data_IF_171965117981
#
_entry.id   IF_171965117981
#
_cell.length_a   1.000
_cell.length_b   1.000
_cell.length_c   1.000
_cell.angle_alpha   90.00
_cell.angle_beta   90.00
_cell.angle_gamma   90.00
#
_symmetry.space_group_name_H-M   'P 1'
#
loop_
_entity.id
_entity.type
_entity.pdbx_description
1 polymer ?
#
# COMPACT_ATOMS: atom_id res chain seq x y z
N UNK A 1 29.02 16.34 58.07
CA UNK A 1 29.58 16.38 56.37
C UNK A 1 29.28 17.06 55.53
N UNK A 2 30.13 17.62 54.56
CA UNK A 2 29.86 18.75 53.65
C UNK A 2 29.79 18.37 52.32
N UNK A 3 28.88 18.37 51.28
CA UNK A 3 28.88 17.85 49.97
C UNK A 3 29.02 18.95 49.08
N UNK A 4 30.15 18.60 48.29
CA UNK A 4 30.53 19.74 47.82
C UNK A 4 30.08 19.82 45.91
N UNK A 5 28.83 19.97 45.18
CA UNK A 5 28.51 19.86 44.12
C UNK A 5 29.80 20.59 43.14
N UNK A 6 29.52 19.93 42.22
CA UNK A 6 30.90 20.05 41.08
C UNK A 6 29.82 20.85 40.26
N UNK A 7 29.93 22.24 39.76
CA UNK A 7 29.03 22.55 38.53
C UNK A 7 30.09 22.45 37.32
N UNK A 8 29.62 21.67 36.45
CA UNK A 8 30.21 21.41 35.15
C UNK A 8 29.74 22.71 34.08
N UNK A 9 30.53 23.64 34.12
CA UNK A 9 29.78 24.75 33.03
C UNK A 9 30.29 24.62 31.44
N UNK A 10 28.89 23.30 30.82
CA UNK A 10 29.26 23.50 29.17
C UNK A 10 29.61 24.97 28.93
N UNK A 11 30.58 24.61 27.92
CA UNK A 11 30.99 25.63 26.94
C UNK A 11 30.01 24.92 25.70
N UNK A 12 29.20 26.10 25.16
CA UNK A 12 28.75 26.21 23.80
C UNK A 12 29.19 26.61 23.26
N UNK A 13 29.84 25.92 22.55
CA UNK A 13 30.86 26.89 20.66
C UNK A 13 29.57 27.22 20.02
N UNK A 14 29.22 28.14 19.71
CA UNK A 14 28.07 28.49 18.61
C UNK A 14 28.85 28.00 17.24
N UNK A 15 28.58 26.99 16.83
CA UNK A 15 28.96 26.72 15.16
C UNK A 15 27.83 28.19 14.43
N UNK A 16 28.59 28.62 13.91
CA UNK A 16 27.32 29.61 12.71
C UNK A 16 27.09 28.68 11.79
N UNK A 17 25.69 28.33 12.13
CA UNK A 17 24.99 27.43 11.05
C UNK A 17 25.01 27.92 9.64
N UNK A 18 26.22 27.30 8.38
CA UNK A 18 25.03 27.40 7.04
C UNK A 18 24.12 27.32 7.28
N UNK A 19 22.90 28.33 6.85
CA UNK A 19 21.50 27.73 6.30
C UNK A 19 21.63 27.31 5.25
N UNK A 20 21.38 26.21 4.81
CA UNK A 20 21.28 25.51 3.76
C UNK A 20 21.75 24.01 3.25
N UNK A 21 22.43 23.34 3.81
CA UNK A 21 22.73 21.79 3.94
C UNK A 21 22.07 20.45 3.54
N UNK A 22 20.46 20.51 4.18
CA UNK A 22 19.49 19.72 4.14
C UNK A 22 18.61 19.43 2.90
N UNK A 23 18.57 18.79 1.54
CA UNK A 23 17.90 18.62 0.72
C UNK A 23 16.77 17.53 1.02
N UNK A 24 15.39 17.81 0.69
CA UNK A 24 14.56 16.62 0.58
C UNK A 24 14.08 16.28 -0.91
N UNK A 25 13.55 15.00 -0.86
CA UNK A 25 12.67 14.22 -1.70
C UNK A 25 11.81 13.71 -1.22
N UNK A 26 11.04 13.53 -1.97
CA UNK A 26 9.95 12.27 -2.26
C UNK A 26 10.54 11.50 -1.83
N UNK A 27 10.05 10.10 -1.12
CA UNK A 27 10.31 8.85 -1.29
C UNK A 27 8.84 8.23 -0.53
N UNK A 28 8.00 7.15 -1.40
CA UNK A 28 6.44 6.90 -1.91
C UNK A 28 6.66 5.70 -2.06
N UNK A 29 7.29 4.86 -1.21
CA UNK A 29 7.67 3.20 -2.22
C UNK A 29 6.15 2.64 -1.94
N UNK A 30 5.42 1.98 -2.75
CA UNK A 30 4.55 1.02 -2.85
C UNK A 30 4.21 -0.21 -3.69
N UNK A 31 3.62 -0.84 -2.79
CA UNK A 31 3.89 -2.04 -3.63
C UNK A 31 2.20 -2.95 -3.52
N UNK A 32 2.19 -4.09 -4.49
CA UNK A 32 0.69 -4.83 -4.36
C UNK A 32 1.37 -5.78 -4.93
N UNK A 33 1.18 -7.25 -4.17
CA UNK A 33 1.18 -8.80 -4.04
C UNK A 33 0.67 -9.40 -4.12
N UNK A 34 0.02 -10.16 -4.77
CA UNK A 34 -0.40 -11.24 -4.73
C UNK A 34 -0.03 -12.09 -3.76
N UNK A 35 -0.71 -12.67 -2.65
CA UNK A 35 0.06 -13.96 -1.59
C UNK A 35 -0.04 -15.02 -2.16
N UNK A 36 -1.42 -15.27 -2.06
CA UNK A 36 -2.12 -16.73 -2.66
C UNK A 36 -2.95 -16.35 -3.57
N UNK A 37 -2.57 -16.94 -5.15
CA UNK A 37 -4.04 -17.09 -6.31
C UNK A 37 -4.60 -17.84 -5.94
N UNK A 38 -5.96 -17.38 -6.34
CA UNK A 38 -7.20 -18.33 -6.62
C UNK A 38 -7.11 -19.90 -6.93
N UNK A 39 -5.97 -19.76 -7.85
CA UNK A 39 -5.48 -21.23 -8.42
C UNK A 39 -4.71 -22.32 -7.73
N UNK A 40 -4.01 -21.18 -6.33
CA UNK A 40 -3.70 -21.65 -5.42
C UNK A 40 -3.81 -22.73 -4.27
N UNK A 41 -4.98 -22.28 -4.41
CA UNK A 41 -5.69 -22.84 -2.74
C UNK A 41 -7.11 -23.40 -3.16
N UNK A 42 -6.97 -25.09 -2.83
CA UNK A 42 -8.06 -25.36 -3.29
C UNK A 42 -8.43 -25.62 -1.90
N UNK A 43 -9.80 -25.98 -1.23
CA UNK A 43 -10.42 -26.47 -0.18
C UNK A 43 -11.53 -27.28 -0.42
N UNK A 44 -11.70 -28.10 0.15
CA UNK A 44 -13.18 -29.44 0.10
C UNK A 44 -13.39 -29.54 1.30
N UNK A 45 -14.35 -29.58 2.12
CA UNK A 45 -14.99 -29.75 3.30
C UNK A 45 -15.11 -31.56 3.28
N UNK A 46 -15.33 -32.14 2.33
CA UNK A 46 -16.25 -33.32 2.32
C UNK A 46 -17.16 -33.57 2.44
N UNK A 47 -18.07 -34.48 2.76
CA UNK A 47 -19.55 -34.42 2.81
C UNK A 47 -19.40 -34.36 4.41
N UNK A 48 -20.53 -33.46 4.76
CA UNK A 48 -20.70 -32.98 5.89
C UNK A 48 -21.86 -33.01 6.92
N UNK A 49 -22.64 -33.38 8.07
CA UNK A 49 -22.02 -33.97 8.55
C UNK A 49 -21.94 -35.38 7.96
N UNK A 50 -20.19 -36.34 8.58
CA UNK A 50 -20.15 -37.71 7.96
C UNK A 50 -21.32 -38.62 8.49
N UNK A 51 -22.01 -39.07 8.03
CA UNK A 51 -22.90 -40.32 8.68
C UNK A 51 -24.11 -39.67 8.26
N UNK A 52 -24.46 -38.76 8.09
CA UNK A 52 -25.97 -38.00 8.31
C UNK A 52 -26.67 -38.44 6.41
N UNK A 53 -28.25 -38.63 6.48
CA UNK A 53 -28.71 -39.08 5.77
C UNK A 53 -29.00 -38.16 4.45
N UNK A 54 -28.64 -36.81 5.05
CA UNK A 54 -28.93 -35.45 4.40
C UNK A 54 -27.12 -34.59 4.90
N UNK A 55 -26.59 -34.61 3.40
CA UNK A 55 -25.19 -33.99 3.77
C UNK A 55 -24.89 -32.68 2.73
N UNK A 56 -23.72 -32.30 2.85
CA UNK A 56 -23.21 -31.24 2.11
C UNK A 56 -21.96 -30.90 2.01
N UNK A 57 -21.81 -30.78 0.75
CA UNK A 57 -19.82 -30.63 0.37
C UNK A 57 -19.97 -29.23 -0.02
N UNK A 58 -18.78 -28.32 0.42
CA UNK A 58 -17.81 -26.84 -0.17
C UNK A 58 -17.25 -27.68 -0.49
N UNK A 59 -16.82 -26.99 -1.49
CA UNK A 59 -15.42 -26.71 -2.71
C UNK A 59 -15.17 -25.29 -2.66
N UNK A 60 -14.13 -24.94 -2.38
CA UNK A 60 -14.17 -22.97 -2.48
C UNK A 60 -11.97 -23.22 -2.79
N UNK A 61 -12.49 -22.44 -4.12
CA UNK A 61 -11.01 -21.53 -4.25
C UNK A 61 -10.97 -20.56 -3.89
N UNK A 62 -9.51 -19.92 -2.78
CA UNK A 62 -9.34 -18.79 -2.11
C UNK A 62 -7.85 -17.80 -2.63
N UNK A 63 -7.68 -17.18 -2.65
CA UNK A 63 -6.77 -15.94 -2.60
C UNK A 63 -6.94 -14.97 -1.65
N UNK A 64 -5.68 -14.19 -1.70
CA UNK A 64 -5.51 -12.91 -0.67
C UNK A 64 -4.16 -12.26 -1.48
N UNK A 65 -4.45 -10.56 -1.31
CA UNK A 65 -3.49 -9.98 -1.64
C UNK A 65 -3.30 -8.76 -0.78
N UNK A 66 -2.08 -7.91 -0.63
CA UNK A 66 -1.84 -6.98 -0.10
C UNK A 66 -1.17 -5.68 -1.06
N UNK A 67 -1.73 -4.78 -0.23
CA UNK A 67 -1.32 -3.64 -0.79
C UNK A 67 -0.83 -2.74 0.23
N UNK A 68 1.10 -2.40 0.34
CA UNK A 68 1.23 -1.66 0.82
C UNK A 68 1.72 -0.14 0.74
N UNK A 69 1.42 1.24 1.19
CA UNK A 69 1.72 2.24 0.70
C UNK A 69 2.15 3.47 1.36
N UNK A 70 3.31 3.82 1.49
CA UNK A 70 4.10 4.68 2.13
C UNK A 70 4.56 5.80 1.94
N UNK A 71 3.85 7.12 2.30
CA UNK A 71 4.47 8.34 1.70
C UNK A 71 4.96 9.07 2.69
N UNK A 72 6.61 9.94 2.49
CA UNK A 72 7.36 10.81 2.93
C UNK A 72 8.21 11.42 2.46
N UNK A 73 9.42 11.42 2.86
CA UNK A 73 10.53 11.83 2.35
C UNK A 73 11.92 11.27 2.77
N UNK A 74 12.65 11.29 2.16
CA UNK A 74 14.45 11.21 2.27
C UNK A 74 14.89 12.44 2.33
N UNK A 75 15.93 12.63 3.46
CA UNK A 75 16.47 13.52 3.30
C UNK A 75 17.97 13.69 3.75
N UNK A 76 18.62 14.39 3.01
CA UNK A 76 20.30 14.32 3.01
C UNK A 76 20.57 15.39 3.61
N UNK A 77 21.46 15.24 4.48
CA UNK A 77 22.31 16.31 5.09
C UNK A 77 24.23 16.40 4.42
N UNK A 78 24.22 17.22 3.48
CA UNK A 78 25.30 17.62 2.86
C UNK A 78 26.81 17.72 3.87
N UNK A 79 25.93 18.65 4.78
CA UNK A 79 27.20 18.82 6.00
C UNK A 79 27.98 17.62 6.94
N UNK A 80 26.79 16.42 7.15
CA UNK A 80 26.71 15.54 7.19
C UNK A 80 27.68 14.39 6.57
N UNK A 81 26.67 14.22 5.44
CA UNK A 81 27.18 13.50 4.23
C UNK A 81 26.29 12.35 5.12
N UNK A 82 25.41 12.60 5.18
CA UNK A 82 24.02 11.44 5.94
C UNK A 82 22.98 11.62 5.37
N UNK A 83 21.74 10.38 5.02
CA UNK A 83 20.93 10.26 4.61
C UNK A 83 19.90 9.70 5.86
N UNK A 84 18.34 10.40 5.61
CA UNK A 84 17.55 10.28 6.80
C UNK A 84 16.04 9.53 6.43
N UNK A 85 15.53 9.38 6.65
CA UNK A 85 14.07 9.20 6.15
C UNK A 85 13.13 9.58 7.00
N UNK A 86 11.86 9.99 6.90
CA UNK A 86 10.96 10.94 7.73
C UNK A 86 9.54 10.41 7.06
N UNK A 87 9.11 9.33 7.44
CA UNK A 87 7.55 9.36 7.16
C UNK A 87 6.41 10.19 7.38
N UNK A 88 5.18 10.63 6.41
CA UNK A 88 4.16 11.65 6.62
C UNK A 88 3.28 11.01 8.11
N UNK A 89 2.44 11.99 8.89
CA UNK A 89 1.76 11.67 9.74
C UNK A 89 0.88 10.96 8.96
N UNK A 90 0.16 9.45 9.44
CA UNK A 90 -0.75 8.31 8.47
C UNK A 90 -1.02 8.56 7.02
N UNK A 91 0.47 8.98 6.75
CA UNK A 91 0.66 8.64 5.16
C UNK A 91 1.02 7.02 4.78
N UNK A 92 0.96 6.76 5.83
CA UNK A 92 1.23 4.50 5.53
C UNK A 92 -0.22 3.98 5.48
N UNK A 93 -0.50 3.36 4.49
CA UNK A 93 -1.64 2.10 4.26
C UNK A 93 -1.37 0.85 4.16
N UNK A 94 -1.43 -0.11 4.73
CA UNK A 94 -1.45 -1.55 4.90
C UNK A 94 -3.13 -1.83 4.46
N UNK A 95 -3.31 -2.44 3.26
CA UNK A 95 -4.13 -3.99 3.07
C UNK A 95 -4.41 -4.92 2.92
N UNK A 96 -5.78 -5.85 3.38
CA UNK A 96 -5.24 -6.88 2.86
C UNK A 96 -6.53 -7.66 2.64
N UNK A 97 -6.34 -8.45 1.19
CA UNK A 97 -7.97 -8.38 0.45
C UNK A 97 -7.68 -10.29 0.45
N UNK A 98 -9.12 -10.43 0.98
CA UNK A 98 -9.20 -12.05 1.03
C UNK A 98 -10.24 -12.35 0.08
N UNK A 99 -10.20 -13.06 -0.88
CA UNK A 99 -11.22 -13.56 -1.79
C UNK A 99 -11.67 -15.11 -1.70
N UNK A 100 -12.96 -15.47 -2.02
CA UNK A 100 -13.21 -16.42 -2.68
C UNK A 100 -14.28 -16.79 -2.92
N UNK A 101 -13.85 -18.26 -3.93
CA UNK A 101 -15.21 -18.54 -4.81
C UNK A 101 -15.72 -19.83 -4.35
N UNK A 102 -16.86 -19.72 -4.16
CA UNK A 102 -17.58 -21.63 -3.19
C UNK A 102 -18.32 -21.83 -3.99
N UNK A 103 -18.15 -23.04 -4.08
CA UNK A 103 -19.36 -23.89 -4.37
C UNK A 103 -20.00 -24.59 -3.26
N UNK A 104 -21.21 -25.24 -3.58
CA UNK A 104 -21.82 -26.05 -2.60
C UNK A 104 -22.55 -27.18 -3.46
N UNK A 105 -22.46 -28.40 -3.08
CA UNK A 105 -23.02 -29.65 -3.39
C UNK A 105 -23.86 -30.18 -2.30
N UNK A 106 -25.20 -31.00 -2.49
CA UNK A 106 -25.88 -31.54 -1.67
C UNK A 106 -25.70 -33.04 -2.25
N UNK A 107 -26.22 -33.83 -1.13
CA UNK A 107 -26.79 -35.43 -1.47
C UNK A 107 -27.36 -35.98 -0.40
N UNK A 108 -28.76 -36.66 -0.75
CA UNK A 108 -29.22 -37.38 0.63
C UNK A 108 -29.19 -39.01 -0.26
N UNK A 109 -29.39 -39.52 0.87
CA UNK A 109 -29.96 -41.03 1.45
C UNK A 109 -30.99 -41.51 1.91
N UNK A 110 -32.49 -41.50 1.57
CA UNK A 110 -33.24 -41.64 2.16
C UNK A 110 -34.27 -42.54 1.99
N UNK A 111 -34.43 -43.98 2.26
CA UNK A 111 -35.18 -44.85 2.08
C UNK A 111 -34.68 -45.42 1.19
N UNK A 112 -33.96 -45.41 0.76
CA UNK A 112 -33.08 -46.24 -0.91
C UNK A 112 -33.48 -45.40 -1.85
N UNK A 113 -33.52 -43.89 -1.56
CA UNK A 113 -33.53 -43.19 -2.64
C UNK A 113 -32.17 -41.84 -2.30
N UNK A 114 -31.68 -41.95 -3.42
CA UNK A 114 -30.28 -41.46 -3.69
C UNK A 114 -30.21 -40.39 -4.66
N UNK A 115 -29.85 -38.96 -3.72
CA UNK A 115 -29.94 -38.23 -4.83
C UNK A 115 -28.90 -37.17 -4.74
N UNK A 116 -27.84 -36.35 -5.58
CA UNK A 116 -27.09 -35.67 -5.90
C UNK A 116 -26.72 -34.31 -6.57
N UNK A 117 -26.77 -33.48 -6.11
CA UNK A 117 -26.66 -32.12 -7.04
C UNK A 117 -25.76 -31.12 -6.67
N UNK A 118 -25.26 -30.53 -7.04
CA UNK A 118 -24.57 -28.88 -7.73
C UNK A 118 -25.87 -27.78 -7.00
N UNK A 119 -25.75 -27.09 -6.03
CA UNK A 119 -26.66 -26.32 -6.04
C UNK A 119 -26.15 -24.53 -5.45
N UNK A 120 -25.37 -24.59 -5.40
CA UNK A 120 -24.48 -23.31 -5.43
C UNK A 120 -23.56 -23.26 -6.46
N UNK A 121 -23.33 -22.45 -7.60
CA UNK A 121 -22.51 -22.29 -8.93
C UNK A 121 -21.31 -21.25 -7.94
N UNK A 122 -20.27 -20.97 -8.97
CA UNK A 122 -19.32 -20.41 -8.20
C UNK A 122 -19.82 -19.17 -7.77
N UNK A 123 -20.07 -18.65 -6.49
CA UNK A 123 -20.08 -17.69 -5.85
C UNK A 123 -18.78 -16.89 -5.28
N UNK A 124 -18.78 -15.17 -5.63
CA UNK A 124 -17.64 -14.55 -5.33
C UNK A 124 -17.73 -13.79 -3.72
N UNK A 125 -16.98 -13.96 -2.76
CA UNK A 125 -16.66 -13.30 -2.00
C UNK A 125 -15.36 -12.64 -2.04
N UNK A 126 -15.74 -11.27 -1.39
CA UNK A 126 -14.43 -10.80 -1.03
C UNK A 126 -14.29 -9.75 0.02
N UNK A 127 -13.45 -9.70 0.54
CA UNK A 127 -13.37 -8.84 1.94
C UNK A 127 -12.17 -8.05 1.93
N UNK A 128 -12.21 -6.63 2.31
CA UNK A 128 -11.15 -5.93 2.51
C UNK A 128 -10.42 -5.50 4.32
N UNK A 129 -9.65 -5.70 4.69
CA UNK A 129 -8.94 -4.78 5.50
C UNK A 129 -8.31 -4.07 5.64
N UNK A 130 -8.10 -3.14 6.16
CA UNK A 130 -6.91 -2.04 5.96
C UNK A 130 -6.63 -1.65 7.77
N UNK A 131 -5.15 -1.12 7.57
CA UNK A 131 -4.54 -0.36 8.78
C UNK A 131 -3.55 1.03 8.12
N UNK A 132 -3.97 1.93 8.88
CA UNK A 132 -3.60 3.04 8.85
C UNK A 132 -2.17 3.15 9.75
N UNK A 133 -1.01 3.97 8.91
CA UNK A 133 0.73 4.28 10.24
C UNK A 133 1.45 5.41 9.74
N UNK A 134 2.29 5.61 10.62
CA UNK A 134 2.86 6.59 9.97
C UNK A 134 4.03 6.05 9.51
N UNK A 135 4.78 6.15 7.89
CA UNK A 135 6.05 5.23 7.24
C UNK A 135 7.42 5.04 7.99
N UNK A 136 7.38 3.76 7.25
CA UNK A 136 8.51 3.41 7.52
C UNK A 136 8.98 1.70 8.27
N UNK A 137 7.85 2.47 9.37
CA UNK A 137 8.05 1.13 10.60
C UNK A 137 9.01 0.85 10.51
N UNK A 138 10.45 1.79 11.04
CA UNK A 138 11.82 0.74 11.17
C UNK A 138 11.82 1.01 12.78
N UNK A 139 12.86 -0.75 13.21
CA UNK A 139 13.25 -0.14 14.39
C UNK A 139 13.47 1.07 15.43
N UNK A 140 12.42 0.61 16.08
CA UNK A 140 12.28 2.36 17.05
C UNK A 140 11.33 2.53 16.71
N UNK A 141 10.68 3.03 15.82
CA UNK A 141 9.46 3.51 15.51
C UNK A 141 7.96 3.21 16.45
N UNK A 142 7.25 3.69 16.93
CA UNK A 142 6.39 2.98 18.04
C UNK A 142 4.98 2.86 17.74
N UNK A 143 4.89 3.06 16.54
CA UNK A 143 3.78 2.29 16.02
C UNK A 143 4.01 0.65 15.08
N UNK A 144 5.08 0.06 15.48
CA UNK A 144 5.79 -1.13 14.97
C UNK A 144 5.40 -2.43 16.07
N UNK A 145 5.02 -3.52 15.42
CA UNK A 145 4.34 -3.68 14.10
C UNK A 145 3.60 -2.49 13.94
N UNK A 146 2.57 -2.42 12.45
CA UNK A 146 1.00 -2.36 12.36
C UNK A 146 0.32 -3.71 12.39
N UNK A 147 -0.40 -3.65 12.78
CA UNK A 147 -1.48 -4.86 12.98
C UNK A 147 -3.05 -4.95 12.82
N UNK A 148 -3.12 -5.43 11.88
CA UNK A 148 -4.77 -5.64 11.21
C UNK A 148 -4.86 -7.03 12.15
N UNK A 149 -6.09 -6.80 12.80
CA UNK A 149 -6.73 -7.74 13.90
C UNK A 149 -8.65 -7.42 13.52
N UNK A 150 -9.07 -7.82 12.21
CA UNK A 150 -10.03 -7.91 12.09
C UNK A 150 -11.20 -8.77 12.01
N UNK A 151 -11.94 -9.07 12.37
CA UNK A 151 -13.44 -10.33 12.70
C UNK A 151 -14.91 -9.85 12.22
N UNK A 152 -15.23 -10.47 11.17
CA UNK A 152 -16.77 -9.96 10.78
C UNK A 152 -17.46 -11.03 11.11
N UNK A 153 -18.97 -10.49 11.24
CA UNK A 153 -19.95 -11.31 11.44
C UNK A 153 -20.07 -11.96 10.22
N UNK A 154 -21.24 -12.85 10.46
CA UNK A 154 -21.14 -14.13 9.36
C UNK A 154 -22.49 -13.04 8.54
N UNK A 155 -21.72 -12.92 7.20
CA UNK A 155 -22.39 -12.28 5.97
C UNK A 155 -23.03 -13.05 5.00
N UNK A 156 -24.68 -13.24 4.82
CA UNK A 156 -25.29 -14.38 3.99
C UNK A 156 -24.85 -14.14 2.55
N UNK A 157 -24.11 -14.62 2.15
CA UNK A 157 -23.91 -14.97 0.73
C UNK A 157 -23.96 -15.35 -0.52
N UNK A 158 -24.95 -16.67 0.31
CA UNK A 158 -26.11 -17.48 -0.81
C UNK A 158 -27.44 -17.81 -0.13
N UNK A 159 -28.95 -17.80 -1.19
CA UNK A 159 -29.56 -18.43 -0.70
C UNK A 159 -30.21 -18.98 -2.02
N UNK A 160 -29.98 -20.34 -1.87
CA UNK A 160 -30.91 -21.36 -2.62
C UNK A 160 -32.15 -22.61 -2.33
N UNK A 161 -32.70 -22.11 -3.21
CA UNK A 161 -34.29 -22.94 -2.91
C UNK A 161 -33.92 -24.58 -3.32
N UNK A 162 -33.90 -25.61 -2.75
CA UNK A 162 -33.77 -27.05 -3.34
C UNK A 162 -34.98 -27.78 -3.88
N UNK A 163 -35.18 -27.60 -5.52
CA UNK A 163 -36.40 -27.94 -5.90
C UNK A 163 -36.02 -28.72 -6.66
N UNK A 164 -35.71 -29.69 -6.60
CA UNK A 164 -35.34 -31.35 -7.76
C UNK A 164 -36.44 -31.84 -8.43
N UNK A 165 -35.78 -32.14 -9.62
CA UNK A 165 -37.40 -32.92 -10.70
C UNK A 165 -38.54 -33.72 -10.01
N UNK A 166 -37.48 -34.34 -8.69
CA UNK A 166 -38.32 -35.21 -8.15
C UNK A 166 -39.46 -34.45 -6.48
N UNK A 167 -40.87 -35.21 -6.81
CA UNK A 167 -41.92 -34.42 -6.42
C UNK A 167 -42.10 -34.41 -5.22
N UNK A 168 -41.13 -35.26 -4.39
CA UNK A 168 -41.35 -35.28 -2.71
C UNK A 168 -39.92 -34.67 -2.46
N UNK A 169 -39.29 -33.83 -2.57
CA UNK A 169 -38.27 -33.42 -2.45
C UNK A 169 -38.09 -31.78 -2.26
N UNK A 170 -38.12 -30.79 -1.16
CA UNK A 170 -38.26 -29.43 -1.34
C UNK A 170 -37.30 -29.25 -0.10
N UNK A 171 -36.62 -27.36 -0.12
CA UNK A 171 -36.09 -26.95 1.11
C UNK A 171 -35.08 -25.91 0.61
N UNK A 172 -34.73 -25.26 1.18
CA UNK A 172 -33.52 -24.03 1.03
C UNK A 172 -32.29 -24.47 1.91
N UNK A 173 -30.87 -23.86 0.91
CA UNK A 173 -30.08 -24.07 1.32
C UNK A 173 -29.74 -22.36 1.81
N UNK A 174 -29.55 -21.76 3.15
CA UNK A 174 -28.69 -20.42 3.16
C UNK A 174 -27.14 -20.72 3.72
N UNK A 175 -26.17 -19.85 2.90
CA UNK A 175 -24.83 -20.26 3.32
C UNK A 175 -24.55 -18.57 3.85
N UNK A 176 -23.50 -18.59 4.90
CA UNK A 176 -23.73 -17.21 5.32
C UNK A 176 -21.77 -17.58 5.61
N UNK A 177 -20.80 -16.10 5.51
CA UNK A 177 -19.31 -16.24 5.34
C UNK A 177 -18.49 -15.45 6.29
N UNK A 178 -17.51 -15.95 7.10
CA UNK A 178 -16.83 -15.25 8.32
C UNK A 178 -15.92 -15.10 8.01
N UNK A 179 -15.49 -13.75 8.12
CA UNK A 179 -13.64 -13.72 7.77
C UNK A 179 -12.89 -13.51 9.40
N UNK A 180 -11.86 -14.30 9.57
CA UNK A 180 -11.17 -13.50 11.04
C UNK A 180 -9.53 -13.22 10.40
N UNK A 181 -8.99 -11.98 10.31
CA UNK A 181 -8.13 -11.56 9.13
C UNK A 181 -6.82 -10.97 10.74
N UNK A 182 -6.18 -11.71 10.90
CA UNK A 182 -4.32 -11.26 11.19
C UNK A 182 -3.23 -11.59 10.46
N UNK A 183 -3.00 -10.55 9.87
CA UNK A 183 -1.94 -9.63 9.51
C UNK A 183 -0.97 -8.51 10.58
N UNK A 184 -0.14 -8.93 10.47
CA UNK A 184 1.47 -7.61 10.88
C UNK A 184 2.15 -7.32 9.29
N UNK A 185 2.59 -6.06 9.58
CA UNK A 185 3.72 -5.41 8.93
C UNK A 185 4.56 -4.61 9.77
N UNK A 186 5.71 -4.84 8.90
CA UNK A 186 7.16 -4.12 9.76
C UNK A 186 8.25 -3.93 9.38
N UNK A 187 8.74 -2.15 9.16
CA UNK A 187 9.89 -2.11 8.48
C UNK A 187 11.22 -3.13 9.54
N UNK A 188 12.35 -3.54 8.46
CA UNK A 188 13.44 -3.42 8.43
C UNK A 188 14.46 -2.76 8.58
N UNK A 189 14.35 -2.34 6.92
CA UNK A 189 15.53 -1.38 6.90
C UNK A 189 15.28 -0.89 5.37
N UNK A 190 15.79 0.40 5.19
CA UNK A 190 15.74 1.09 4.15
C UNK A 190 17.46 0.80 3.13
N UNK A 191 17.37 0.67 2.03
CA UNK A 191 18.69 0.01 1.14
C UNK A 191 18.59 1.59 0.87
N UNK A 192 19.51 2.86 0.48
CA UNK A 192 19.49 4.00 0.12
C UNK A 192 21.21 4.06 -0.71
N UNK A 193 21.19 4.27 -2.40
CA UNK A 193 22.06 3.72 -2.62
C UNK A 193 22.56 4.30 -3.94
N UNK A 194 23.86 5.08 -4.34
CA UNK A 194 24.02 5.49 -5.69
C UNK A 194 25.18 4.15 -6.27
N UNK A 195 26.16 4.61 -7.49
CA UNK A 195 27.28 4.14 -8.18
C UNK A 195 27.84 4.01 -7.36
N UNK A 196 28.62 4.38 -6.23
CA UNK A 196 30.04 4.35 -6.17
C UNK A 196 29.91 4.42 -4.12
N UNK A 197 28.47 4.44 -3.73
CA UNK A 197 27.84 3.41 -2.58
C UNK A 197 27.10 3.93 -1.94
N UNK A 198 26.63 3.40 -0.72
CA UNK A 198 25.45 2.30 0.46
C UNK A 198 25.43 2.96 1.23
N UNK A 199 23.62 3.45 2.02
CA UNK A 199 23.75 3.03 3.33
C UNK A 199 22.73 2.51 3.31
N UNK A 200 22.95 1.96 4.63
CA UNK A 200 21.84 1.68 5.16
C UNK A 200 21.04 1.82 6.60
N UNK A 201 19.49 2.29 6.38
CA UNK A 201 18.67 3.23 7.59
C UNK A 201 17.99 1.85 7.92
N UNK A 202 18.00 1.49 9.25
CA UNK A 202 17.54 0.78 10.08
C UNK A 202 17.09 0.35 11.47
N UNK A 203 17.28 2.21 11.48
CA UNK A 203 16.54 2.45 12.51
C UNK A 203 15.63 3.96 12.05
N UNK A 204 14.51 4.26 12.85
CA UNK A 204 14.00 5.31 13.16
C UNK A 204 14.27 6.57 12.97
N UNK A 205 14.05 7.60 11.97
CA UNK A 205 14.93 9.06 12.93
C UNK A 205 16.33 8.88 12.62
N UNK A 206 17.06 7.80 12.72
CA UNK A 206 18.19 7.61 12.75
C UNK A 206 19.30 7.93 11.28
N UNK A 207 19.91 8.83 11.02
CA UNK A 207 20.84 9.15 10.05
C UNK A 207 20.98 7.98 9.32
N UNK A 208 22.27 7.71 8.51
CA UNK A 208 23.36 7.25 7.82
C UNK A 208 24.02 7.62 7.16
N UNK A 209 24.93 7.22 7.25
CA UNK A 209 26.28 7.68 6.62
C UNK A 209 26.14 7.39 5.01
N UNK A 210 26.31 8.67 4.01
CA UNK A 210 26.07 8.04 2.32
C UNK A 210 26.90 9.41 1.64
N UNK A 211 27.92 9.16 1.21
CA UNK A 211 28.74 10.35 0.52
C UNK A 211 28.77 10.76 -0.97
N UNK A 212 28.64 11.58 -1.13
CA UNK A 212 28.34 12.06 -2.71
C UNK A 212 29.40 11.98 -3.83
N UNK A 213 29.31 11.75 -4.88
CA UNK A 213 30.40 11.43 -5.48
C UNK A 213 30.64 13.30 -6.02
N UNK A 214 31.91 13.58 -6.32
CA UNK A 214 32.40 15.11 -6.33
C UNK A 214 31.69 15.13 -8.10
N UNK A 215 31.30 16.39 -7.37
CA UNK A 215 30.84 17.14 -9.02
C UNK A 215 29.75 16.77 -9.86
N UNK A 216 28.66 16.20 -8.89
CA UNK A 216 27.65 15.06 -9.32
C UNK A 216 26.58 15.68 -8.51
N UNK A 217 25.17 16.67 -9.81
CA UNK A 217 24.41 17.82 -9.28
C UNK A 217 23.42 17.44 -9.70
N UNK A 218 21.65 16.79 -9.56
CA UNK A 218 21.66 16.58 -8.50
C UNK A 218 21.83 15.58 -8.22
N UNK A 219 22.70 14.75 -6.99
CA UNK A 219 23.06 13.37 -6.33
C UNK A 219 21.48 12.60 -6.75
N UNK A 220 21.58 11.47 -6.93
CA UNK A 220 20.90 10.67 -7.72
C UNK A 220 21.12 9.63 -6.52
N UNK A 221 19.90 9.26 -5.96
CA UNK A 221 20.29 7.71 -4.97
C UNK A 221 18.59 6.90 -4.98
N UNK A 222 18.88 5.96 -4.76
CA UNK A 222 17.96 5.10 -5.34
C UNK A 222 17.45 4.67 -3.84
N UNK A 223 16.32 4.62 -3.26
CA UNK A 223 15.82 3.98 -1.94
C UNK A 223 14.71 2.47 -2.42
N UNK A 224 15.40 2.15 -1.47
CA UNK A 224 14.32 0.34 -1.24
C UNK A 224 14.15 0.01 -0.26
N UNK A 225 12.99 -0.19 -0.10
CA UNK A 225 12.26 -0.47 1.51
C UNK A 225 12.07 -1.65 1.51
N UNK A 226 12.48 -2.36 2.90
CA UNK A 226 12.40 -3.59 3.21
C UNK A 226 11.71 -3.99 4.40
N UNK A 227 10.51 -4.72 3.77
CA UNK A 227 9.57 -4.82 5.11
C UNK A 227 9.56 -6.45 5.87
N UNK A 228 9.03 -7.24 6.49
CA UNK A 228 8.42 -8.23 6.73
C UNK A 228 6.76 -8.04 7.44
N UNK A 229 6.70 -9.05 6.45
CA UNK A 229 5.06 -9.34 5.97
C UNK A 229 4.87 -10.83 7.07
N UNK A 230 3.75 -10.43 7.64
CA UNK A 230 3.14 -12.18 8.37
C UNK A 230 1.09 -12.09 8.23
N UNK A 231 0.77 -12.78 8.13
CA UNK A 231 -0.70 -13.06 7.76
C UNK A 231 -0.81 -14.46 8.02
N UNK A 232 -2.29 -14.46 8.55
CA UNK A 232 -2.93 -15.68 8.95
C UNK A 232 -4.61 -15.60 9.03
N UNK A 233 -5.32 -15.40 7.38
CA UNK A 233 -6.61 -15.44 7.48
C UNK A 233 -7.14 -16.49 7.34
N UNK A 234 -8.31 -16.64 7.97
CA UNK A 234 -9.34 -17.71 7.97
C UNK A 234 -11.23 -17.44 7.69
N UNK A 235 -11.38 -17.81 6.53
CA UNK A 235 -13.15 -17.77 6.22
C UNK A 235 -13.65 -19.19 6.97
N UNK A 236 -14.38 -18.64 7.35
CA UNK A 236 -15.44 -19.91 8.32
C UNK A 236 -16.83 -19.82 7.26
N UNK A 237 -17.18 -20.85 6.76
CA UNK A 237 -18.67 -21.38 6.43
C UNK A 237 -19.73 -21.53 7.45
N UNK A 238 -20.70 -20.89 7.19
CA UNK A 238 -21.78 -21.32 8.17
C UNK A 238 -22.41 -21.85 7.50
N UNK A 239 -23.42 -23.06 7.22
CA UNK A 239 -24.06 -23.29 6.31
C UNK A 239 -25.92 -23.78 7.19
N UNK A 240 -26.65 -23.14 6.70
CA UNK A 240 -27.66 -23.61 6.98
C UNK A 240 -28.77 -24.51 6.23
N UNK A 241 -28.81 -25.56 6.31
CA UNK A 241 -29.88 -26.44 5.25
C UNK A 241 -31.17 -27.01 6.12
N UNK A 242 -32.29 -26.30 5.25
CA UNK A 242 -33.22 -27.15 5.80
C UNK A 242 -33.92 -28.21 4.08
N UNK A 243 -34.45 -29.25 4.46
CA UNK A 243 -35.06 -30.15 3.55
C UNK A 243 -36.34 -30.81 4.14
N UNK A 244 -37.16 -31.13 3.37
CA UNK A 244 -38.17 -32.12 3.76
C UNK A 244 -38.40 -33.09 2.59
N UNK A 245 -37.98 -34.52 2.51
CA UNK A 245 -37.64 -35.20 2.33
C UNK A 245 -38.95 -36.65 2.69
N UNK A 246 -39.69 -37.16 1.77
CA UNK A 246 -40.74 -37.88 1.81
C UNK A 246 -41.89 -37.48 2.59
N UNK A 247 -41.65 -36.10 3.31
CA UNK A 247 -42.37 -35.55 4.50
C UNK A 247 -42.08 -35.65 5.50
N UNK A 248 -40.41 -35.75 5.81
CA UNK A 248 -39.37 -36.10 6.74
C UNK A 248 -38.74 -34.69 6.72
N UNK A 249 -38.57 -33.92 7.82
CA UNK A 249 -37.34 -32.77 7.94
C UNK A 249 -36.32 -33.08 8.50
N UNK A 250 -35.34 -32.61 7.40
CA UNK A 250 -34.17 -32.79 7.83
C UNK A 250 -33.47 -31.39 7.77
N UNK A 251 -32.29 -30.86 8.93
CA UNK A 251 -31.85 -29.83 9.13
C UNK A 251 -30.18 -30.55 9.39
N UNK A 252 -29.86 -28.99 8.68
CA UNK A 252 -27.87 -28.85 8.71
C UNK A 252 -27.86 -27.81 9.58
N UNK A 253 -27.63 -27.30 10.95
CA UNK A 253 -27.19 -26.25 11.17
C UNK A 253 -26.32 -25.50 12.07
N UNK A 254 -25.57 -25.02 12.36
CA UNK A 254 -24.71 -24.66 13.34
C UNK A 254 -23.36 -25.23 13.23
N UNK A 255 -23.10 -25.83 11.79
CA UNK A 255 -21.69 -26.09 11.85
C UNK A 255 -20.86 -25.20 10.77
N UNK A 256 -19.39 -24.97 11.96
CA UNK A 256 -18.78 -23.93 11.35
C UNK A 256 -17.71 -24.81 10.00
N UNK A 257 -17.20 -24.50 9.29
CA UNK A 257 -16.30 -24.85 8.18
C UNK A 257 -15.35 -24.23 7.89
N UNK A 258 -13.90 -23.77 8.43
CA UNK A 258 -12.68 -23.29 8.53
C UNK A 258 -12.35 -23.68 7.09
N UNK A 259 -11.46 -22.56 6.45
CA UNK A 259 -11.21 -22.36 4.87
C UNK A 259 -9.92 -21.65 5.88
N UNK A 260 -8.52 -22.45 6.37
CA UNK A 260 -7.79 -21.68 6.56
C UNK A 260 -6.65 -21.44 4.97
N UNK A 261 -6.55 -20.02 4.95
CA UNK A 261 -5.24 -19.75 3.78
C UNK A 261 -3.74 -20.17 4.31
N UNK A 262 -2.65 -20.27 3.73
CA UNK A 262 -1.60 -20.57 3.94
C UNK A 262 -0.95 -18.87 5.06
N UNK A 263 -0.76 -19.39 5.76
CA UNK A 263 0.46 -18.64 6.98
C UNK A 263 1.42 -17.82 5.60
N UNK A 264 1.38 -17.00 5.96
CA UNK A 264 2.92 -16.00 5.06
C UNK A 264 3.57 -15.25 6.15
N UNK A 265 5.03 -16.03 5.89
CA UNK A 265 5.69 -15.00 6.86
C UNK A 265 7.06 -14.70 5.91
N UNK A 266 7.34 -13.47 5.29
CA UNK A 266 7.58 -13.05 3.99
C UNK A 266 8.50 -11.90 4.19
N UNK A 267 9.30 -11.68 3.93
CA UNK A 267 10.19 -10.25 3.60
C UNK A 267 9.65 -9.92 2.29
N UNK A 268 9.40 -8.91 2.15
CA UNK A 268 8.43 -7.48 0.74
C UNK A 268 9.46 -7.11 0.87
N UNK A 269 10.44 -6.57 -0.37
CA UNK A 269 11.41 -6.00 -1.26
C UNK A 269 10.62 -5.02 -2.20
N UNK A 270 10.45 -4.07 -2.15
CA UNK A 270 10.13 -2.28 -2.77
C UNK A 270 10.83 -2.32 -4.25
N UNK A 271 10.09 -2.12 -5.11
CA UNK A 271 10.65 -1.71 -6.61
C UNK A 271 11.69 0.04 -5.76
N UNK A 272 12.98 -0.20 -6.77
CA UNK A 272 13.41 1.12 -6.18
C UNK A 272 13.11 2.31 -6.55
N UNK A 273 13.14 3.49 -5.83
CA UNK A 273 12.91 5.09 -6.42
C UNK A 273 13.84 5.60 -6.00
N UNK A 274 13.97 6.59 -7.34
CA UNK A 274 14.71 7.25 -7.32
C UNK A 274 14.57 8.96 -6.67
N UNK A 275 14.98 9.05 -5.65
CA UNK A 275 15.55 10.33 -4.78
C UNK A 275 16.54 11.49 -5.68
N UNK A 276 16.24 12.59 -6.05
CA UNK A 276 17.33 14.00 -6.28
C UNK A 276 17.47 14.53 -5.18
N UNK A 277 18.25 14.92 -4.93
CA UNK A 277 19.00 15.92 -4.25
C UNK A 277 20.14 16.55 -4.54
N UNK A 278 19.77 18.09 -4.90
CA UNK A 278 20.41 19.41 -5.15
C UNK A 278 21.65 19.60 -4.12
N UNK A 279 22.72 19.88 -4.54
CA UNK A 279 24.08 20.20 -3.96
C UNK A 279 23.49 21.95 -3.52
N UNK A 280 24.31 21.79 -1.91
CA UNK A 280 23.98 23.58 -1.58
C UNK A 280 25.06 24.37 -3.07
N UNK A 281 24.68 25.23 -2.95
CA UNK A 281 25.04 26.64 -3.62
C UNK A 281 26.43 26.68 -3.16
N UNK A 282 27.66 26.76 -4.48
CA UNK A 282 29.04 27.63 -3.47
C UNK A 282 28.95 28.90 -3.23
N UNK A 283 29.45 28.86 -1.89
CA UNK A 283 29.85 29.74 -1.15
C UNK A 283 30.16 31.03 -2.23
N UNK A 284 29.66 32.26 -2.03
CA UNK A 284 30.26 33.22 -3.01
C UNK A 284 31.48 33.39 -3.24
N UNK A 285 32.19 33.72 -3.94
CA UNK A 285 33.34 34.06 -4.23
C UNK A 285 33.81 35.27 -3.80
N UNK A 286 34.26 35.53 -3.06
CA UNK A 286 35.08 37.10 -2.13
C UNK A 286 35.96 37.50 -3.49
N UNK A 287 35.12 37.49 -4.38
CA UNK A 287 36.35 38.42 -5.53
C UNK A 287 35.32 39.72 -5.56
N UNK A 288 36.13 40.43 -4.52
CA UNK A 288 35.97 41.89 -4.39
C UNK A 288 37.81 42.03 -4.49
N UNK A 289 37.96 42.23 -5.69
CA UNK A 289 39.20 43.05 -6.54
C UNK A 289 38.93 43.79 -7.48
N UNK A 290 37.68 45.30 -6.88
CA UNK A 290 37.78 46.16 -7.67
C UNK A 290 38.81 47.26 -7.56
N UNK A 291 39.76 46.99 -7.70
CA UNK A 291 41.18 48.14 -8.45
C UNK A 291 41.20 48.53 -9.44
N UNK A 292 40.42 49.97 -9.58
CA UNK A 292 40.25 50.71 -10.43
C UNK A 292 39.62 51.94 -10.52
N UNK A 293 40.08 52.86 -9.50
CA UNK A 293 39.55 54.08 -9.66
C UNK A 293 40.24 54.99 -9.98
N UNK A 294 40.62 54.87 -11.30
CA UNK A 294 41.06 56.22 -12.29
C UNK A 294 40.46 57.54 -12.57
N UNK A 295 41.18 58.56 -11.83
CA UNK A 295 40.55 60.39 -11.66
C UNK A 295 40.67 60.59 -13.14
N UNK A 296 39.66 60.64 -13.96
CA UNK A 296 39.29 61.47 -15.46
C UNK A 296 39.06 62.55 -14.98
N UNK A 297 39.73 63.53 -15.30
CA UNK A 297 39.42 64.90 -15.46
C UNK A 297 38.68 65.17 -16.82
N UNK A 298 37.61 65.99 -17.02
CA UNK A 298 37.21 67.02 -17.93
C UNK A 298 37.34 66.30 -19.80
N UNK A 299 36.08 66.54 -20.40
CA UNK A 299 35.97 67.88 -21.28
C UNK A 299 34.43 67.42 -21.75
N UNK A 300 33.88 68.93 -21.97
CA UNK A 300 32.28 69.06 -22.53
C UNK A 300 32.67 68.65 -23.96
N UNK A 301 30.94 68.67 -23.79
CA UNK A 301 30.18 69.71 -25.13
C UNK A 301 29.63 68.93 -26.36
N UNK A 302 27.96 68.80 -26.62
CA UNK A 302 27.90 69.58 -27.08
C UNK A 302 26.25 68.28 -28.24
N UNK A 303 25.31 69.15 -27.68
CA UNK A 303 23.83 68.71 -28.63
C UNK A 303 23.24 67.31 -29.38
N UNK A 304 22.05 67.42 -28.48
CA UNK A 304 20.83 67.96 -29.51
C UNK A 304 20.40 66.63 -30.45
N UNK A 305 19.19 65.96 -29.79
CA UNK A 305 18.20 65.89 -31.15
C UNK A 305 17.01 65.13 -30.91
N UNK A 306 15.97 66.22 -31.04
CA UNK A 306 14.14 65.87 -30.20
C UNK A 306 14.05 64.73 -31.68
N UNK A 307 13.36 63.60 -31.23
CA UNK A 307 12.84 62.58 -31.78
C UNK A 307 11.50 62.01 -30.90
N UNK A 308 10.28 62.54 -31.52
CA UNK A 308 9.28 62.14 -30.68
C UNK A 308 8.51 60.73 -31.66
N UNK A 309 7.51 60.18 -30.95
CA UNK A 309 6.87 58.97 -31.18
C UNK A 309 6.51 58.17 -30.14
N UNK A 310 5.49 58.35 -29.86
CA UNK A 310 3.93 57.39 -30.00
C UNK A 310 3.68 56.80 -30.06
N UNK A 311 2.61 56.01 -29.51
CA UNK A 311 1.75 54.87 -29.80
C UNK A 311 2.43 53.19 -28.94
N UNK A 312 1.71 52.83 -28.22
CA UNK A 312 0.09 52.61 -27.93
C UNK A 312 0.06 51.21 -26.88
N UNK A 313 -0.83 51.31 -26.45
CA UNK A 313 -1.89 50.12 -25.70
C UNK A 313 -2.20 48.90 -26.64
N UNK A 314 -2.22 48.05 -25.62
CA UNK A 314 -2.35 46.91 -26.27
C UNK A 314 -2.97 45.56 -25.21
N UNK A 315 -4.13 46.26 -24.48
CA UNK A 315 -5.05 44.85 -23.98
C UNK A 315 -5.41 43.98 -25.12
N UNK A 316 -5.33 42.78 -25.04
CA UNK A 316 -6.26 41.70 -25.08
C UNK A 316 -6.41 40.73 -24.05
N UNK A 317 -7.66 40.62 -23.76
CA UNK A 317 -9.03 40.02 -23.48
C UNK A 317 -9.38 39.28 -24.55
N UNK A 318 -9.54 37.70 -24.82
CA UNK A 318 -10.16 36.98 -25.29
C UNK A 318 -9.89 35.47 -25.01
N UNK A 319 -11.04 34.90 -24.50
CA UNK A 319 -12.16 34.53 -24.61
C UNK A 319 -12.56 33.37 -25.34
N UNK A 320 -13.05 32.08 -24.62
CA UNK A 320 -13.45 30.86 -24.96
C UNK A 320 -14.55 30.83 -26.01
N UNK A 321 -14.72 29.30 -26.92
CA UNK A 321 -15.59 28.97 -26.09
C UNK A 321 -15.24 26.92 -26.83
N UNK A 322 -15.87 26.25 -25.61
CA UNK A 322 -16.68 24.90 -26.39
C UNK A 322 -16.56 24.13 -27.42
N UNK A 323 -16.41 23.16 -27.18
CA UNK A 323 -17.42 21.82 -27.79
C UNK A 323 -16.29 20.42 -27.77
N UNK A 324 -16.88 19.81 -27.35
CA UNK A 324 -17.04 18.16 -27.86
C UNK A 324 -17.50 17.06 -26.59
N UNK A 325 -19.55 17.55 -26.59
CA UNK A 325 -20.39 16.20 -26.50
C UNK A 325 -20.62 15.99 -27.52
N UNK A 326 -20.20 14.31 -27.99
CA UNK A 326 -21.15 13.56 -28.70
C UNK A 326 -20.67 11.88 -28.82
N UNK A 327 -21.53 11.30 -28.16
CA UNK A 327 -21.89 9.62 -28.61
C UNK A 327 -21.16 8.82 -29.20
N UNK A 328 -21.31 8.05 -28.45
CA UNK A 328 -21.61 6.54 -29.14
C UNK A 328 -21.00 6.05 -30.32
N UNK A 329 -20.14 4.56 -29.57
CA UNK A 329 -19.88 3.50 -30.47
C UNK A 329 -18.89 3.03 -29.52
N UNK A 330 -18.88 1.47 -29.07
CA UNK A 330 -19.10 0.48 -29.84
C UNK A 330 -18.21 -0.17 -30.78
N UNK A 331 -17.51 -0.60 -30.18
CA UNK A 331 -16.05 -1.24 -30.49
C UNK A 331 -16.15 -2.81 -29.56
N UNK A 332 -16.49 -3.86 -29.90
CA UNK A 332 -15.95 -5.04 -29.74
C UNK A 332 -15.23 -5.31 -29.98
N UNK A 333 -14.02 -6.19 -29.18
CA UNK A 333 -12.88 -7.18 -30.01
C UNK A 333 -13.29 -8.47 -29.31
N UNK A 334 -13.88 -9.29 -30.79
CA UNK A 334 -13.58 -10.69 -29.94
C UNK A 334 -12.15 -11.47 -30.65
N UNK A 335 -11.69 -12.23 -29.91
CA UNK A 335 -11.15 -13.48 -30.03
C UNK A 335 -10.38 -13.78 -31.50
N UNK A 336 -9.20 -13.95 -31.24
CA UNK A 336 -8.70 -15.24 -31.65
C UNK A 336 -6.86 -14.93 -31.33
N UNK A 337 -6.53 -16.50 -31.11
CA UNK A 337 -5.14 -16.97 -30.84
C UNK A 337 -5.10 -17.66 -29.09
#
# INVERSE_FOLDING_TARGET
>A
MVTAALLASQLWLAHGGMAGATERDDFDPRLQRDLVGLDDVDFDSGWVPADSPVQLRFYAHVADSVVVEMLGDGVYDWDAEEIAFFGDEGGGHFSIDVGMNLQASVRFDVAGITWESDILGPWDYAITSDAYFTPYLLPGHPERPVVIEDQTDAAPVASVPIVPDIVLVSGNLDVSVAADITASLSGLRIEAGHASDQAIVDASQVPSPLSPDPGVDPMAVDGVMVMQLQTAPVLTIRPHLVMSILGTDYEIFGVDIPVALPQTDDQLDFDPETMLFDAPAPAPSDDESGEGGGTGLDDAGVADSSGTGSGGTGDTDGGSPECCEDTGSGCGCRSRG
#
